data_IF_359636224248
#
_entry.id   IF_359636224248
#
_cell.length_a   1.000
_cell.length_b   1.000
_cell.length_c   1.000
_cell.angle_alpha   90.00
_cell.angle_beta   90.00
_cell.angle_gamma   90.00
#
_symmetry.space_group_name_H-M   'P 1'
#
loop_
_entity.id
_entity.type
_entity.pdbx_description
1 polymer ?
#
# COMPACT_ATOMS: atom_id res chain seq x y z
N UNK A 1 17.42 15.21 -22.05
CA UNK A 1 16.64 14.65 -22.42
C UNK A 1 15.34 14.80 -21.30
N UNK A 2 13.98 15.60 -21.16
CA UNK A 2 13.06 15.40 -20.55
C UNK A 2 11.78 14.41 -20.85
N UNK A 3 11.73 13.28 -20.03
CA UNK A 3 10.91 11.91 -20.00
C UNK A 3 9.61 13.08 -19.57
N UNK A 4 8.96 13.44 -20.45
CA UNK A 4 7.49 13.16 -20.28
C UNK A 4 7.18 12.12 -19.52
N UNK A 5 6.76 12.41 -18.32
CA UNK A 5 6.13 11.03 -17.14
C UNK A 5 4.70 10.91 -17.67
N UNK A 6 4.17 10.10 -18.50
CA UNK A 6 3.05 9.87 -18.55
C UNK A 6 2.45 9.32 -17.23
N UNK A 7 1.22 9.83 -17.08
CA UNK A 7 0.81 9.41 -15.49
C UNK A 7 0.16 8.26 -16.38
N UNK A 8 0.81 6.98 -14.95
CA UNK A 8 0.00 5.62 -14.96
C UNK A 8 -1.48 6.10 -14.20
N UNK A 9 -2.33 5.72 -14.98
CA UNK A 9 -3.48 5.41 -14.31
C UNK A 9 -4.22 4.44 -14.08
N UNK A 10 -4.68 4.14 -12.69
CA UNK A 10 -5.55 2.47 -12.60
C UNK A 10 -6.89 3.11 -13.15
N UNK A 11 -7.76 2.88 -14.02
CA UNK A 11 -9.41 2.90 -14.67
C UNK A 11 -9.78 1.95 -13.13
N UNK A 12 -10.18 2.61 -12.35
CA UNK A 12 -11.12 2.15 -11.31
C UNK A 12 -12.80 2.80 -11.89
N UNK A 13 -13.26 1.56 -12.75
CA UNK A 13 -14.36 1.48 -12.85
C UNK A 13 -15.68 0.87 -12.15
N UNK A 14 -16.57 2.51 -12.17
CA UNK A 14 -17.42 2.54 -10.41
C UNK A 14 -18.80 0.56 -11.07
N UNK A 15 -18.92 -0.08 -10.11
CA UNK A 15 -19.95 -1.46 -10.59
C UNK A 15 -21.08 -0.42 -10.50
N UNK A 16 -22.21 -0.32 -11.38
CA UNK A 16 -23.97 -0.28 -11.32
C UNK A 16 -24.20 -0.28 -9.89
N UNK A 17 -23.82 -1.08 -8.68
CA UNK A 17 -24.55 -0.99 -7.50
C UNK A 17 -23.83 -0.31 -6.54
N UNK A 18 -22.71 0.99 -7.30
CA UNK A 18 -22.29 1.74 -6.19
C UNK A 18 -23.34 2.17 -4.92
N UNK A 19 -23.19 1.27 -4.07
CA UNK A 19 -24.25 2.13 -2.85
C UNK A 19 -22.97 2.60 -1.99
N UNK A 20 -23.03 3.45 -0.94
CA UNK A 20 -22.29 3.61 -0.17
C UNK A 20 -22.46 2.95 0.63
N UNK A 21 -21.93 2.02 1.20
CA UNK A 21 -21.78 1.17 2.11
C UNK A 21 -21.34 1.98 3.29
N UNK A 22 -22.24 1.91 4.49
CA UNK A 22 -22.24 2.75 5.98
C UNK A 22 -20.62 1.88 6.35
N UNK A 23 -19.89 3.19 7.00
CA UNK A 23 -19.08 2.78 7.96
C UNK A 23 -19.11 1.56 8.90
N UNK A 24 -20.51 1.25 9.35
CA UNK A 24 -20.71 0.23 10.61
C UNK A 24 -20.89 -0.80 9.70
N UNK A 25 -21.13 -1.01 8.53
CA UNK A 25 -21.27 -2.65 7.68
C UNK A 25 -19.45 -3.03 7.31
N UNK A 26 -19.09 -1.78 7.02
CA UNK A 26 -17.47 -2.00 6.30
C UNK A 26 -16.79 -2.46 7.51
N UNK A 27 -17.06 -2.22 8.89
CA UNK A 27 -16.42 -2.52 10.05
C UNK A 27 -16.45 -3.86 10.29
N UNK A 28 -17.93 -3.97 9.91
CA UNK A 28 -18.27 -5.34 10.37
C UNK A 28 -18.29 -6.47 9.33
N UNK A 29 -17.85 -6.20 8.47
CA UNK A 29 -17.35 -7.11 6.74
C UNK A 29 -15.92 -7.02 7.12
N UNK A 30 -15.12 -5.95 7.31
CA UNK A 30 -13.55 -5.75 7.53
C UNK A 30 -13.04 -6.94 9.08
N UNK A 31 -14.10 -6.62 10.08
CA UNK A 31 -13.55 -7.53 11.16
C UNK A 31 -13.89 -9.31 11.24
N UNK A 32 -15.47 -9.01 10.87
CA UNK A 32 -15.85 -10.93 10.96
C UNK A 32 -16.09 -11.51 9.45
N UNK A 33 -15.86 -11.06 8.42
CA UNK A 33 -16.31 -11.32 7.44
C UNK A 33 -15.42 -12.29 6.75
N UNK A 34 -15.71 -13.28 6.00
CA UNK A 34 -14.79 -14.04 5.11
C UNK A 34 -13.68 -13.77 3.80
N UNK A 35 -13.16 -14.28 3.52
CA UNK A 35 -12.03 -13.43 2.44
C UNK A 35 -12.77 -12.70 1.24
N UNK A 36 -13.93 -13.41 1.23
CA UNK A 36 -14.81 -12.59 0.06
C UNK A 36 -15.21 -11.22 0.36
N UNK A 37 -15.93 -11.38 1.61
CA UNK A 37 -16.50 -10.30 2.66
C UNK A 37 -15.59 -9.32 2.62
N UNK A 38 -14.24 -9.65 3.16
CA UNK A 38 -13.14 -8.66 3.42
C UNK A 38 -12.78 -8.24 1.88
N UNK A 39 -12.39 -8.96 1.09
CA UNK A 39 -12.23 -8.77 -0.68
C UNK A 39 -12.75 -7.41 -1.06
N UNK A 40 -14.44 -7.77 -1.09
CA UNK A 40 -15.47 -6.93 -1.57
C UNK A 40 -15.42 -5.02 -0.38
N UNK A 41 -15.09 -5.26 0.95
CA UNK A 41 -14.85 -4.22 1.51
C UNK A 41 -13.96 -3.44 1.47
N UNK A 42 -13.13 -4.16 1.17
CA UNK A 42 -11.40 -3.40 0.45
C UNK A 42 -12.08 -2.57 -0.62
N UNK A 43 -11.77 -3.46 -1.58
CA UNK A 43 -12.92 -2.72 -2.97
C UNK A 43 -13.66 -1.85 -2.68
N UNK A 44 -14.48 -1.71 -1.97
CA UNK A 44 -15.23 -0.55 -1.64
C UNK A 44 -14.88 0.68 -0.98
N UNK A 45 -14.10 0.27 0.24
CA UNK A 45 -13.44 1.67 0.49
C UNK A 45 -11.96 1.90 -0.32
N UNK A 46 -11.44 1.24 -1.43
CA UNK A 46 -10.78 2.24 -2.18
C UNK A 46 -11.70 2.90 -3.07
N UNK A 47 -12.68 2.69 -3.75
CA UNK A 47 -13.24 3.34 -4.34
C UNK A 47 -14.24 4.35 -4.04
N UNK A 48 -14.34 4.20 -2.22
CA UNK A 48 -15.03 5.59 -1.75
C UNK A 48 -13.90 6.65 -1.59
N UNK A 49 -12.64 6.05 -1.29
CA UNK A 49 -11.73 7.36 -1.13
C UNK A 49 -10.84 7.62 -2.25
N UNK A 50 -11.19 7.28 -3.35
CA UNK A 50 -11.00 7.57 -4.78
C UNK A 50 -11.91 8.48 -5.44
N UNK A 51 -13.07 8.29 -5.25
CA UNK A 51 -14.24 9.48 -4.97
C UNK A 51 -13.75 10.69 -4.12
N UNK A 52 -13.07 10.66 -3.37
CA UNK A 52 -13.16 11.73 -2.38
C UNK A 52 -13.39 12.34 -1.16
N UNK A 53 -13.92 10.55 -0.75
CA UNK A 53 -14.59 10.38 0.95
C UNK A 53 -12.97 10.12 1.72
N UNK A 54 -12.85 10.88 2.85
CA UNK A 54 -12.28 10.91 3.60
C UNK A 54 -12.03 9.62 4.46
N UNK A 55 -10.78 9.07 4.70
CA UNK A 55 -10.78 7.70 5.81
C UNK A 55 -10.85 8.21 7.43
N UNK A 56 -11.63 7.29 7.95
CA UNK A 56 -11.76 7.69 9.25
C UNK A 56 -10.38 6.84 10.15
N UNK A 57 -9.95 7.63 11.15
CA UNK A 57 -8.45 6.76 11.94
C UNK A 57 -9.38 5.76 11.96
N UNK A 58 -10.69 5.63 12.85
CA UNK A 58 -10.95 4.21 13.25
C UNK A 58 -10.62 2.99 11.89
N UNK A 59 -11.21 3.72 10.82
CA UNK A 59 -11.47 2.69 9.63
C UNK A 59 -10.49 2.29 9.06
N UNK A 60 -8.84 2.87 9.25
CA UNK A 60 -7.64 2.71 9.04
C UNK A 60 -7.02 1.74 9.70
N UNK A 61 -7.51 1.99 11.06
CA UNK A 61 -7.03 1.04 12.36
C UNK A 61 -7.69 -0.71 12.02
N UNK A 62 -9.06 -0.21 11.35
CA UNK A 62 -9.62 -1.71 11.50
C UNK A 62 -8.86 -2.43 9.82
N UNK A 63 -8.23 -1.78 8.89
CA UNK A 63 -7.54 -2.10 7.84
C UNK A 63 -6.22 -2.67 8.59
N UNK A 64 -5.36 -1.83 8.96
CA UNK A 64 -4.28 -2.42 9.51
C UNK A 64 -4.82 -3.60 10.44
N UNK A 65 -5.56 -3.79 11.51
CA UNK A 65 -5.82 -5.01 12.20
C UNK A 65 -6.09 -6.52 11.46
N UNK A 66 -7.23 -6.17 10.46
CA UNK A 66 -8.07 -7.55 10.28
C UNK A 66 -7.83 -7.71 8.78
N UNK A 67 -7.05 -6.81 7.86
CA UNK A 67 -6.80 -6.76 6.24
C UNK A 67 -5.62 -7.17 6.47
N UNK A 68 -4.22 -6.20 7.05
CA UNK A 68 -2.45 -5.95 7.02
C UNK A 68 -1.86 -7.75 6.98
N UNK A 69 -2.86 -8.46 8.08
CA UNK A 69 -2.15 -9.77 8.48
C UNK A 69 -2.57 -10.71 7.54
N UNK A 70 -3.88 -10.51 6.66
CA UNK A 70 -4.45 -11.55 5.97
C UNK A 70 -3.18 -12.35 4.59
N UNK A 71 -3.16 -13.19 4.62
CA UNK A 71 -2.32 -13.87 3.56
C UNK A 71 -2.69 -14.32 2.13
N UNK A 72 -4.13 -13.31 2.25
CA UNK A 72 -4.99 -14.33 0.52
C UNK A 72 -4.16 -13.28 -0.45
N UNK A 73 -3.55 -13.55 -1.77
CA UNK A 73 -2.75 -13.09 -2.82
C UNK A 73 -3.99 -11.51 -3.24
N UNK A 74 -5.05 -11.82 -3.62
CA UNK A 74 -5.72 -11.01 -3.95
C UNK A 74 -6.13 -9.75 -3.22
N UNK A 75 -6.31 -9.87 -1.56
CA UNK A 75 -6.12 -9.26 -0.65
C UNK A 75 -4.60 -7.93 -0.47
N UNK A 76 -3.76 -8.54 -0.44
CA UNK A 76 -2.64 -8.16 -0.69
C UNK A 76 -2.12 -7.32 -1.41
N UNK A 77 -2.57 -7.64 -2.77
CA UNK A 77 -2.42 -6.52 -3.71
C UNK A 77 -3.46 -5.49 -4.12
N UNK A 78 -4.72 -5.81 -2.89
CA UNK A 78 -5.34 -4.64 -3.01
C UNK A 78 -5.46 -3.92 -2.12
N UNK A 79 -4.67 -4.06 -1.13
CA UNK A 79 -3.73 -3.32 -0.19
C UNK A 79 -2.95 -2.22 -0.63
N UNK A 80 -2.02 -2.64 -1.28
CA UNK A 80 -1.27 -1.93 -2.12
C UNK A 80 -1.82 -0.81 -2.96
N UNK A 81 -2.98 -1.07 -3.70
CA UNK A 81 -3.85 0.14 -4.10
C UNK A 81 -4.37 1.15 -2.98
N UNK A 82 -4.79 0.62 -1.84
CA UNK A 82 -5.18 1.42 -1.11
C UNK A 82 -3.73 2.07 -0.18
N UNK A 83 -3.37 1.72 0.04
CA UNK A 83 -2.26 2.37 0.44
C UNK A 83 -1.01 3.37 -0.69
N UNK A 84 -1.69 3.45 -2.02
CA UNK A 84 -1.51 4.44 -2.37
C UNK A 84 -2.03 6.02 -2.46
N UNK A 85 -3.57 5.41 -2.33
CA UNK A 85 -4.73 6.40 -2.40
C UNK A 85 -4.90 7.25 -0.55
N UNK A 86 -4.59 6.28 0.28
CA UNK A 86 -4.73 7.11 2.18
C UNK A 86 -3.58 8.01 1.98
N UNK A 87 -4.12 9.10 2.66
CA UNK A 87 -3.12 10.08 3.08
C UNK A 87 -2.31 9.91 4.30
N UNK A 88 -1.00 9.90 3.68
CA UNK A 88 0.29 9.83 4.83
C UNK A 88 0.29 10.93 6.26
N UNK A 89 -0.35 12.32 6.35
CA UNK A 89 0.11 13.02 6.87
C UNK A 89 -1.33 13.56 7.73
N UNK A 90 -1.12 14.14 8.63
CA UNK A 90 -2.15 14.85 9.22
C UNK A 90 -2.41 16.44 8.57
N UNK A 91 -3.60 16.68 9.05
CA UNK A 91 -3.84 18.52 9.27
C UNK A 91 -2.55 19.20 8.95
N UNK A 92 -1.79 18.89 10.15
CA UNK A 92 -0.47 19.71 10.96
C UNK A 92 0.57 19.25 10.05
N UNK A 93 0.58 18.37 9.23
CA UNK A 93 1.53 18.07 8.57
C UNK A 93 2.61 17.00 9.25
N UNK A 94 2.07 16.33 10.08
CA UNK A 94 3.07 15.04 10.99
C UNK A 94 2.19 14.18 10.35
N UNK A 95 3.94 13.00 10.34
CA UNK A 95 3.11 11.73 9.90
C UNK A 95 2.30 10.81 10.74
N UNK A 96 0.72 10.40 10.43
CA UNK A 96 -0.08 9.83 10.97
C UNK A 96 0.51 8.76 11.92
N UNK A 97 0.74 8.54 12.93
CA UNK A 97 1.29 7.39 13.96
C UNK A 97 0.98 6.06 13.85
N UNK A 98 -0.21 5.44 12.59
CA UNK A 98 -0.12 4.37 11.96
C UNK A 98 0.38 3.76 11.17
N UNK A 99 1.12 4.54 10.52
CA UNK A 99 1.91 4.25 9.14
C UNK A 99 3.46 3.67 10.30
N UNK A 100 3.33 3.41 11.23
CA UNK A 100 4.65 2.89 12.49
C UNK A 100 4.35 1.10 11.97
N UNK A 101 3.16 1.12 12.00
CA UNK A 101 2.53 -0.92 11.59
C UNK A 101 2.54 -0.94 10.37
N UNK A 102 2.26 0.32 9.20
CA UNK A 102 2.41 -0.46 7.80
C UNK A 102 4.13 -0.34 7.88
N UNK A 103 4.72 0.53 7.90
CA UNK A 103 6.05 0.22 7.93
C UNK A 103 6.71 -1.02 8.46
N UNK A 104 6.51 -1.47 9.45
CA UNK A 104 7.15 -2.97 9.74
C UNK A 104 6.05 -3.87 8.67
N UNK A 105 4.45 -3.64 8.22
CA UNK A 105 4.48 -4.81 7.42
C UNK A 105 5.04 -4.89 6.15
N UNK A 106 5.78 -3.09 5.61
CA UNK A 106 6.41 -3.32 4.51
C UNK A 106 7.48 -4.09 4.62
N UNK A 107 8.33 -4.10 5.90
CA UNK A 107 9.75 -4.52 6.42
C UNK A 107 9.28 -6.15 6.25
N UNK A 108 8.29 -6.53 6.63
CA UNK A 108 8.09 -8.10 6.96
C UNK A 108 7.85 -8.29 5.03
N UNK A 109 7.29 -7.74 4.14
CA UNK A 109 7.31 -8.47 3.03
C UNK A 109 8.46 -7.81 2.34
N UNK A 110 9.27 -7.17 2.06
CA UNK A 110 10.68 -7.40 1.61
C UNK A 110 11.28 -8.38 2.23
N UNK A 111 11.23 -8.99 3.68
CA UNK A 111 11.92 -10.20 3.91
C UNK A 111 11.28 -11.36 3.45
N UNK A 112 10.16 -11.29 2.94
CA UNK A 112 8.89 -12.24 2.37
C UNK A 112 9.54 -13.70 1.44
N UNK A 113 9.65 -15.05 1.94
CA UNK A 113 9.92 -15.96 1.34
C UNK A 113 9.55 -16.12 -0.17
N UNK A 114 8.64 -15.46 -0.60
CA UNK A 114 8.01 -15.11 -1.73
C UNK A 114 8.51 -14.51 -2.89
N UNK A 115 9.71 -14.32 -3.37
CA UNK A 115 10.13 -13.45 -4.61
C UNK A 115 9.20 -12.60 -4.68
N UNK A 116 7.58 -13.15 -5.47
CA UNK A 116 6.86 -12.29 -5.65
C UNK A 116 6.27 -10.89 -5.38
N UNK A 117 6.45 -11.39 -3.81
CA UNK A 117 5.77 -10.46 -2.51
C UNK A 117 6.75 -9.56 -2.49
N UNK A 118 8.21 -10.11 -2.71
CA UNK A 118 9.50 -8.69 -2.40
C UNK A 118 9.23 -7.71 -3.82
N UNK A 119 9.02 -8.29 -4.91
CA UNK A 119 8.90 -7.32 -5.64
C UNK A 119 7.47 -6.66 -5.74
N UNK A 120 6.45 -7.12 -5.50
CA UNK A 120 5.14 -6.53 -5.34
C UNK A 120 5.38 -4.95 -4.39
N UNK A 121 6.01 -5.30 -3.42
CA UNK A 121 6.30 -4.35 -2.48
C UNK A 121 7.48 -3.49 -2.93
N UNK A 122 8.63 -4.13 -3.62
CA UNK A 122 9.44 -2.99 -3.80
C UNK A 122 9.10 -1.93 -5.34
N UNK A 123 7.98 -2.29 -6.33
CA UNK A 123 7.58 -1.87 -7.19
C UNK A 123 6.50 -0.89 -6.55
N UNK A 124 5.56 -1.00 -5.41
CA UNK A 124 5.02 0.07 -4.63
C UNK A 124 5.70 1.06 -4.08
N UNK A 125 7.04 0.49 -3.60
CA UNK A 125 8.13 1.49 -2.28
C UNK A 125 8.31 2.39 -3.50
N UNK A 126 8.58 2.32 -5.09
CA UNK A 126 8.96 3.18 -5.80
C UNK A 126 7.90 4.39 -6.11
N UNK A 127 6.55 4.23 -6.09
CA UNK A 127 5.41 5.68 -5.82
C UNK A 127 5.44 5.89 -4.27
N UNK A 128 6.22 5.73 -3.46
CA UNK A 128 6.26 6.28 -2.15
C UNK A 128 7.05 8.03 -1.99
N UNK A 129 5.90 8.68 -1.44
CA UNK A 129 7.19 9.63 -1.35
C UNK A 129 7.67 10.46 0.42
N UNK A 130 6.88 9.65 0.84
CA UNK A 130 7.28 10.07 2.49
C UNK A 130 8.83 9.34 3.12
N UNK A 131 9.67 10.01 3.18
CA UNK A 131 10.89 9.91 3.52
C UNK A 131 10.57 9.51 4.86
N UNK A 132 10.18 9.71 5.79
CA UNK A 132 9.73 9.01 7.28
C UNK A 132 9.43 7.73 7.42
N UNK A 133 8.95 6.96 6.42
CA UNK A 133 8.40 5.88 5.83
C UNK A 133 9.30 5.10 5.34
N UNK A 134 10.20 5.86 4.35
CA UNK A 134 11.16 4.61 3.71
C UNK A 134 12.94 4.72 4.37
N UNK A 135 12.70 5.63 5.26
CA UNK A 135 14.64 5.76 5.66
C UNK A 135 14.61 4.18 7.21
N UNK A 136 13.27 3.94 7.46
CA UNK A 136 13.39 2.32 8.27
C UNK A 136 13.73 1.47 7.74
N UNK A 137 13.07 1.15 6.52
CA UNK A 137 12.99 -0.05 5.79
C UNK A 137 13.99 0.02 4.59
N UNK A 138 15.47 1.34 4.51
CA UNK A 138 16.20 0.98 3.72
C UNK A 138 17.13 -0.09 3.98
N UNK A 139 17.09 -0.37 4.87
CA UNK A 139 18.48 -1.28 4.85
C UNK A 139 18.02 -3.09 4.60
N UNK A 140 16.43 -3.05 4.61
CA UNK A 140 15.46 -4.19 3.83
C UNK A 140 15.43 -3.72 2.45
N UNK A 141 15.36 -2.69 1.63
CA UNK A 141 15.40 -2.58 0.39
C UNK A 141 17.26 -3.02 -0.20
N UNK A 142 18.37 -2.34 0.55
CA UNK A 142 19.65 -2.60 -0.01
C UNK A 142 19.31 -4.50 -0.02
N UNK A 143 19.40 -4.81 1.52
CA UNK A 143 19.07 -5.98 1.06
C UNK A 143 18.82 -7.06 0.03
N UNK A 144 17.56 -6.53 -0.54
CA UNK A 144 17.15 -6.93 -1.58
C UNK A 144 17.72 -7.04 -3.17
N UNK A 145 18.82 -6.03 -2.90
CA UNK A 145 20.34 -6.07 -4.28
C UNK A 145 20.99 -7.45 -4.22
N UNK A 146 20.83 -8.16 -3.13
CA UNK A 146 22.05 -9.11 -3.05
C UNK A 146 20.97 -10.79 -3.05
N UNK A 147 19.38 -10.80 -3.33
CA UNK A 147 18.85 -11.19 -3.35
C UNK A 147 18.99 -12.27 -4.39
N UNK A 148 19.04 -14.06 -4.39
CA UNK A 148 18.87 -14.58 -5.10
C UNK A 148 17.95 -14.88 -6.36
N UNK A 149 17.30 -14.23 -6.38
CA UNK A 149 16.11 -13.68 -7.64
C UNK A 149 16.86 -12.72 -8.10
N UNK A 150 16.74 -12.78 -9.85
CA UNK A 150 17.17 -11.90 -10.59
C UNK A 150 15.54 -10.84 -10.68
N UNK A 151 14.81 -11.32 -10.40
CA UNK A 151 13.32 -10.72 -10.52
C UNK A 151 13.24 -10.16 -9.26
N UNK A 152 13.80 -10.32 -7.87
CA UNK A 152 13.61 -9.37 -7.10
C UNK A 152 14.89 -8.36 -6.95
N UNK A 153 15.95 -8.37 -7.56
CA UNK A 153 16.77 -7.80 -7.59
C UNK A 153 17.08 -6.77 -8.39
N UNK A 154 16.38 -6.85 -9.83
CA UNK A 154 16.03 -6.01 -10.51
C UNK A 154 14.82 -5.08 -10.38
N UNK A 155 13.74 -5.62 -9.52
CA UNK A 155 12.96 -4.34 -8.87
C UNK A 155 13.76 -3.40 -7.57
N UNK A 156 14.57 -4.31 -6.70
CA UNK A 156 15.22 -3.50 -6.00
C UNK A 156 16.43 -2.46 -6.48
N UNK A 157 17.01 -2.27 -7.23
CA UNK A 157 17.53 -1.73 -8.44
C UNK A 157 16.69 -0.38 -8.82
N UNK A 158 15.64 -0.56 -9.35
CA UNK A 158 14.77 0.64 -9.61
C UNK A 158 14.00 1.22 -8.35
N UNK A 159 13.38 0.70 -7.26
CA UNK A 159 13.35 1.43 -6.47
C UNK A 159 14.07 1.67 -5.74
N UNK A 160 15.49 1.58 -5.62
CA UNK A 160 16.66 2.49 -4.80
C UNK A 160 17.06 3.59 -5.94
N UNK A 161 16.99 3.35 -6.95
CA UNK A 161 17.06 4.80 -8.27
C UNK A 161 15.73 5.61 -8.02
N UNK A 162 14.70 4.78 -8.26
CA UNK A 162 13.70 5.90 -8.01
C UNK A 162 13.47 6.75 -6.63
N UNK A 163 13.66 5.82 -5.41
CA UNK A 163 13.71 6.76 -4.36
C UNK A 163 14.76 8.23 -3.95
N UNK A 164 16.27 7.46 -4.92
CA UNK A 164 16.94 8.38 -4.51
C UNK A 164 17.24 9.49 -5.17
N UNK A 165 16.13 9.57 -6.98
CA UNK A 165 16.10 10.61 -7.93
C UNK A 165 14.94 11.41 -6.70
N UNK A 166 13.71 10.63 -6.19
CA UNK A 166 12.98 11.48 -5.56
C UNK A 166 12.98 12.39 -4.36
N UNK A 167 14.16 12.19 -3.62
CA UNK A 167 14.89 12.51 -2.42
C UNK A 167 16.48 13.32 -2.33
N UNK A 168 16.60 13.52 -3.98
CA UNK A 168 17.77 14.04 -4.48
C UNK A 168 17.48 15.72 -3.70
N UNK A 169 18.29 16.24 -2.22
CA UNK A 169 18.06 17.45 -1.90
C UNK A 169 18.50 17.30 -0.51
#
# INVERSE_FOLDING_TARGET
>A
MQSSQQPDYIIITQPDDYNTWSDLKLKKDIENGDISAKFDALQNLIFSIAHGQNITKDLLMFVIRFLLPVQDKQIKKLLLLFWELVPKYQSDGKLISEMILVCDAYRKDLQHPNEYVRGAILRFLCKLKESQILEPIMPSIRACMEHKSSYVRRNAVLAIFTIYKNFDS
#
